data_IF_375869694644
#
_entry.id   IF_375869694644
#
_cell.length_a   1.000
_cell.length_b   1.000
_cell.length_c   1.000
_cell.angle_alpha   90.00
_cell.angle_beta   90.00
_cell.angle_gamma   90.00
#
_symmetry.space_group_name_H-M   'P 1'
#
loop_
_entity.id
_entity.type
_entity.pdbx_description
1 polymer ?
#
# COMPACT_ATOMS: atom_id res chain seq x y z
N UNK A 1 10.67 21.66 -19.87
CA UNK A 1 9.99 21.95 -18.56
C UNK A 1 9.40 20.50 -18.50
N UNK A 2 10.02 19.44 -17.82
CA UNK A 2 9.00 18.69 -17.29
C UNK A 2 8.20 18.38 -15.91
N UNK A 3 6.94 18.78 -16.35
CA UNK A 3 6.38 18.47 -14.77
C UNK A 3 6.77 17.39 -14.30
N UNK A 4 7.29 18.07 -12.96
CA UNK A 4 7.45 16.57 -12.02
C UNK A 4 6.09 15.89 -11.65
N UNK A 5 5.84 14.92 -11.76
CA UNK A 5 4.52 13.98 -11.97
C UNK A 5 4.49 13.70 -10.33
N UNK A 6 3.73 14.39 -9.51
CA UNK A 6 4.04 14.23 -7.97
C UNK A 6 2.99 12.39 -8.04
N UNK A 7 4.41 11.53 -6.97
CA UNK A 7 3.95 10.77 -6.88
C UNK A 7 3.62 10.08 -5.40
N UNK A 8 2.69 8.82 -5.54
CA UNK A 8 2.04 8.86 -3.65
C UNK A 8 2.59 6.63 -3.96
N UNK A 9 2.84 6.58 -2.64
CA UNK A 9 2.84 5.37 -2.43
C UNK A 9 1.49 4.24 -3.06
N UNK A 10 1.78 3.15 -3.62
CA UNK A 10 0.75 2.27 -4.44
C UNK A 10 0.45 1.38 -3.30
N UNK A 11 -0.67 1.79 -2.32
CA UNK A 11 -1.23 0.58 -1.06
C UNK A 11 -1.36 -0.46 -2.05
N UNK A 12 -2.10 -0.37 -3.29
CA UNK A 12 -2.86 -1.58 -3.67
C UNK A 12 -1.43 -2.71 -4.00
N UNK A 13 -0.25 -2.03 -4.51
CA UNK A 13 0.82 -3.06 -4.67
C UNK A 13 1.55 -3.37 -4.07
N UNK A 14 1.66 -2.57 -2.52
CA UNK A 14 2.16 -2.86 -1.19
C UNK A 14 1.42 -3.96 -0.54
N UNK A 15 0.09 -3.97 -0.73
CA UNK A 15 -0.89 -4.78 -0.08
C UNK A 15 -0.53 -6.09 -0.88
N UNK A 16 -0.73 -6.05 -1.93
CA UNK A 16 -0.61 -7.40 -2.63
C UNK A 16 0.84 -8.01 -2.67
N UNK A 17 1.72 -7.01 -2.81
CA UNK A 17 3.04 -7.66 -2.38
C UNK A 17 3.07 -8.66 -1.48
N UNK A 18 2.34 -8.41 -0.80
CA UNK A 18 2.20 -9.18 0.72
C UNK A 18 1.21 -10.07 0.58
N UNK A 19 0.81 -10.57 -0.04
CA UNK A 19 -0.32 -11.46 -0.49
C UNK A 19 0.70 -12.46 -0.91
N UNK A 20 1.43 -11.90 -2.14
CA UNK A 20 2.44 -12.63 -2.58
C UNK A 20 3.73 -13.54 -1.69
N UNK A 21 3.88 -12.56 -1.37
CA UNK A 21 4.61 -13.37 0.37
C UNK A 21 4.25 -14.52 1.12
N UNK A 22 2.94 -14.96 1.20
CA UNK A 22 1.92 -15.81 1.41
C UNK A 22 1.05 -14.98 2.74
N UNK A 23 1.44 -13.80 2.96
CA UNK A 23 0.07 -13.03 3.99
C UNK A 23 -0.97 -13.46 3.44
N UNK A 24 -2.08 -13.59 4.46
CA UNK A 24 -3.97 -13.32 4.28
C UNK A 24 -3.78 -11.73 4.84
N UNK A 25 -4.91 -10.99 3.94
CA UNK A 25 -5.59 -10.09 4.41
C UNK A 25 -5.57 -9.82 5.88
N UNK A 26 -6.06 -10.77 6.55
CA UNK A 26 -6.60 -10.56 8.06
C UNK A 26 -5.17 -10.82 8.45
N UNK A 27 -4.08 -11.77 8.34
CA UNK A 27 -2.82 -11.67 9.04
C UNK A 27 -2.23 -10.45 8.68
N UNK A 28 -2.54 -9.23 7.59
CA UNK A 28 -1.23 -8.67 7.20
C UNK A 28 -1.95 -7.37 8.77
N UNK A 29 -3.58 -7.43 9.06
CA UNK A 29 -4.49 -6.47 9.54
C UNK A 29 -4.22 -6.42 10.45
N UNK A 30 -4.03 -7.78 11.25
CA UNK A 30 -3.59 -8.40 12.74
C UNK A 30 -2.03 -7.48 12.75
N UNK A 31 -1.56 -7.98 11.88
CA UNK A 31 0.31 -7.46 12.32
C UNK A 31 0.19 -6.06 12.38
N UNK A 32 -0.56 -5.19 11.92
CA UNK A 32 -0.41 -3.27 11.85
C UNK A 32 -1.69 -2.86 12.84
N UNK A 33 -2.32 -4.02 13.68
CA UNK A 33 -3.52 -3.56 14.49
C UNK A 33 -4.55 -2.54 14.19
N UNK A 34 -5.05 -2.94 12.41
CA UNK A 34 -5.78 -2.37 12.11
C UNK A 34 -7.18 -3.38 11.81
N UNK A 35 -8.34 -3.03 11.89
CA UNK A 35 -9.37 -3.65 11.17
C UNK A 35 -9.29 -4.38 10.03
N UNK A 36 -9.53 -5.62 9.33
CA UNK A 36 -9.12 -6.35 7.99
C UNK A 36 -10.09 -5.53 7.03
N UNK A 37 -11.38 -4.94 7.52
CA UNK A 37 -12.44 -3.77 6.31
C UNK A 37 -11.15 -2.52 5.93
N UNK A 38 -10.97 -1.64 7.05
CA UNK A 38 -9.80 -0.88 7.07
C UNK A 38 -8.77 -1.73 5.92
N UNK A 39 -7.75 -2.25 5.93
CA UNK A 39 -6.47 -3.23 4.94
C UNK A 39 -7.26 -2.89 3.53
N UNK A 40 -8.37 -3.80 3.57
CA UNK A 40 -9.23 -3.88 2.26
C UNK A 40 -9.96 -2.45 1.43
N UNK A 41 -9.95 -1.47 2.13
CA UNK A 41 -10.43 -0.19 2.08
C UNK A 41 -9.14 0.58 1.01
N UNK A 42 -7.89 0.38 2.11
CA UNK A 42 -6.39 1.11 1.20
C UNK A 42 -6.69 0.17 0.28
N UNK A 43 -6.44 -1.21 -0.10
CA UNK A 43 -6.06 -2.26 -1.10
C UNK A 43 -7.26 -1.59 -2.09
N UNK A 44 -8.13 -1.30 -2.06
CA UNK A 44 -9.35 -0.25 -2.72
C UNK A 44 -9.03 1.33 -3.24
N UNK A 45 -7.69 1.70 -2.28
CA UNK A 45 -6.94 2.89 -2.95
C UNK A 45 -7.20 3.92 -2.21
N UNK A 46 -8.10 3.68 -1.23
CA UNK A 46 -8.28 4.51 0.06
C UNK A 46 -6.95 4.51 0.96
N UNK A 47 -6.79 5.79 1.29
CA UNK A 47 -4.73 6.16 1.74
C UNK A 47 -5.30 5.96 3.61
N UNK A 48 -4.02 5.19 4.18
CA UNK A 48 -4.59 4.87 5.05
C UNK A 48 -4.02 6.57 6.06
N UNK A 49 -3.95 6.43 7.19
CA UNK A 49 -3.39 7.55 8.16
C UNK A 49 -1.50 7.21 8.74
N UNK A 50 -1.03 8.48 8.89
CA UNK A 50 0.23 8.60 8.90
C UNK A 50 0.42 7.26 9.67
N UNK A 51 -0.04 7.14 11.16
CA UNK A 51 0.29 6.21 11.46
C UNK A 51 0.22 5.08 11.28
N UNK A 52 -0.31 4.20 10.83
CA UNK A 52 -1.47 3.01 9.92
C UNK A 52 -0.38 2.95 9.13
N UNK A 53 -0.60 3.82 7.87
CA UNK A 53 0.70 3.91 6.68
C UNK A 53 1.57 3.29 7.15
N UNK A 54 2.39 4.04 8.44
CA UNK A 54 3.82 3.87 8.68
C UNK A 54 3.95 2.24 9.25
N UNK A 55 3.07 1.69 10.28
CA UNK A 55 3.15 0.28 10.02
C UNK A 55 2.85 -0.64 9.34
N UNK A 56 2.35 -0.19 8.09
CA UNK A 56 2.35 -0.99 7.23
C UNK A 56 3.79 -0.92 6.40
N UNK A 57 4.16 0.26 6.15
CA UNK A 57 5.31 0.43 5.99
C UNK A 57 6.74 -0.51 6.27
N UNK A 58 6.21 -0.56 7.56
CA UNK A 58 7.50 -1.20 8.35
C UNK A 58 7.43 -2.77 8.21
N UNK A 59 5.88 -2.99 8.09
CA UNK A 59 5.36 -4.92 7.40
C UNK A 59 5.92 -4.83 6.44
N UNK A 60 5.95 -4.32 6.02
CA UNK A 60 6.37 -4.86 4.10
C UNK A 60 7.95 -4.38 4.12
N UNK A 61 8.45 -3.87 4.72
CA UNK A 61 10.14 -3.64 4.66
C UNK A 61 10.51 -5.04 5.51
N UNK A 62 9.99 -5.32 6.64
CA UNK A 62 10.75 -6.61 7.23
C UNK A 62 10.40 -7.89 6.20
N UNK A 63 8.88 -8.04 6.09
CA UNK A 63 8.60 -9.10 5.11
C UNK A 63 9.56 -9.08 3.64
N UNK A 64 9.65 -7.80 2.72
CA UNK A 64 10.34 -7.73 2.26
C UNK A 64 12.09 -7.93 1.71
N UNK A 65 12.15 -7.71 3.22
CA UNK A 65 14.11 -7.23 3.10
C UNK A 65 13.76 -5.77 2.52
N UNK A 66 13.40 -4.98 2.24
CA UNK A 66 13.68 -3.65 1.14
C UNK A 66 13.00 -2.31 1.65
N UNK A 67 14.10 -1.70 1.53
CA UNK A 67 13.69 -0.45 2.48
C UNK A 67 12.90 0.60 1.91
N UNK A 68 12.49 1.63 2.63
CA UNK A 68 11.00 2.09 2.40
C UNK A 68 11.06 3.19 1.38
N UNK A 69 12.76 3.19 0.88
CA UNK A 69 12.55 4.65 -0.80
C UNK A 69 12.52 3.29 -1.73
N UNK A 70 11.99 1.93 -1.33
CA UNK A 70 11.66 1.14 -2.83
C UNK A 70 10.37 0.79 -2.28
N UNK A 71 9.68 1.52 -1.86
CA UNK A 71 8.01 1.55 -2.05
C UNK A 71 7.56 1.60 -3.37
N UNK A 72 6.56 0.81 -3.74
CA UNK A 72 5.47 1.10 -4.79
C UNK A 72 4.99 2.54 -5.07
N UNK A 73 5.61 3.20 -5.74
CA UNK A 73 4.63 4.18 -6.26
C UNK A 73 4.16 4.11 -7.44
N UNK A 74 3.08 4.80 -7.54
CA UNK A 74 1.91 5.18 -8.37
C UNK A 74 1.94 6.95 -8.76
N UNK A 75 2.08 7.26 -10.16
CA UNK A 75 1.75 8.97 -10.77
C UNK A 75 0.13 8.98 -9.74
N UNK A 76 -0.01 10.41 -9.43
CA UNK A 76 -1.73 10.47 -8.66
C UNK A 76 -2.60 10.66 -9.91
N UNK A 77 -1.98 10.93 -11.14
CA UNK A 77 -3.03 11.07 -12.53
C UNK A 77 -2.98 9.71 -13.10
N UNK A 78 -2.04 8.42 -12.95
CA UNK A 78 -2.82 7.19 -13.03
C UNK A 78 -3.31 6.73 -12.07
N UNK A 79 -3.26 6.72 -10.62
CA UNK A 79 -4.19 6.31 -9.72
C UNK A 79 -5.58 6.26 -9.85
N UNK A 80 -6.39 7.11 -10.93
CA UNK A 80 -7.70 6.54 -11.72
C UNK A 80 -7.90 5.22 -12.52
N UNK A 81 -6.98 5.36 -12.80
CA UNK A 81 -6.82 4.33 -14.41
C UNK A 81 -6.78 2.87 -13.98
N UNK A 82 -6.86 2.16 -12.36
CA UNK A 82 -6.63 1.10 -12.05
C UNK A 82 -7.86 0.79 -10.95
N UNK A 83 -8.33 1.87 -10.48
CA UNK A 83 -9.34 1.81 -9.69
C UNK A 83 -10.94 2.45 -10.57
N UNK A 84 -10.39 2.33 -11.26
CA UNK A 84 -11.89 3.10 -12.05
C UNK A 84 -12.81 1.52 -13.14
N UNK A 85 -12.15 0.53 -13.36
CA UNK A 85 -12.23 -1.21 -13.84
C UNK A 85 -13.22 -1.39 -12.79
N UNK A 86 -14.00 -1.34 -12.14
CA UNK A 86 -14.81 -2.33 -11.20
C UNK A 86 -15.89 -2.70 -12.03
#
# INVERSE_FOLDING_TARGET
>A
MLALVEQRVDWFTVITGLSRAGYSPQSVADAIAVPRSTLLGWKQGAEPRYTEGERLVLFWSQVTGRDRKSLPMVAVGDWWAYHSKA
#
